data_IF_504697261886
#
_entry.id   IF_504697261886
#
_cell.length_a   1.000
_cell.length_b   1.000
_cell.length_c   1.000
_cell.angle_alpha   90.00
_cell.angle_beta   90.00
_cell.angle_gamma   90.00
#
_symmetry.space_group_name_H-M   'P 1'
#
loop_
_entity.id
_entity.type
_entity.pdbx_description
1 polymer ?
#
# COMPACT_ATOMS: atom_id res chain seq x y z
N UNK A 1 2.03 33.34 -30.15
CA UNK A 1 1.45 32.92 -29.44
C UNK A 1 0.72 31.04 -29.64
N UNK A 2 1.28 30.34 -30.40
CA UNK A 2 0.99 29.12 -30.93
C UNK A 2 1.85 28.29 -30.41
N UNK A 3 2.99 28.07 -29.96
CA UNK A 3 4.24 27.02 -29.90
C UNK A 3 4.17 26.73 -27.75
N UNK A 4 3.95 28.05 -27.48
CA UNK A 4 3.96 28.40 -25.86
C UNK A 4 2.15 27.36 -25.33
N UNK A 5 1.01 27.57 -25.97
CA UNK A 5 0.21 26.64 -25.70
C UNK A 5 -0.54 25.18 -26.09
N UNK A 6 1.00 25.21 -27.27
CA UNK A 6 0.52 23.56 -27.60
C UNK A 6 2.23 22.91 -26.50
N UNK A 7 2.88 23.81 -26.17
CA UNK A 7 3.67 22.93 -25.36
C UNK A 7 3.11 22.68 -24.09
N UNK A 8 1.75 23.60 -23.53
CA UNK A 8 1.55 23.89 -22.10
C UNK A 8 0.54 22.41 -22.15
N UNK A 9 -0.48 22.42 -23.80
CA UNK A 9 -0.83 21.13 -23.40
C UNK A 9 -0.54 19.74 -23.69
N UNK A 10 0.66 20.19 -23.83
CA UNK A 10 1.74 18.37 -24.54
C UNK A 10 2.09 18.27 -22.78
N UNK A 11 2.42 19.29 -22.16
CA UNK A 11 2.60 19.02 -20.57
C UNK A 11 2.09 18.55 -20.01
N UNK A 12 0.70 19.19 -19.82
CA UNK A 12 -1.14 18.47 -19.67
C UNK A 12 -0.79 17.39 -19.65
N UNK A 13 -1.38 17.22 -20.85
CA UNK A 13 -1.35 15.54 -21.54
C UNK A 13 -0.18 14.75 -20.94
N UNK A 14 0.94 15.10 -21.20
CA UNK A 14 2.33 14.47 -20.38
C UNK A 14 1.64 14.36 -18.77
N UNK A 15 1.15 15.05 -17.74
CA UNK A 15 0.94 14.73 -16.47
C UNK A 15 -0.16 13.93 -16.34
N UNK A 16 -1.30 13.95 -17.49
CA UNK A 16 -2.64 13.13 -16.93
C UNK A 16 -1.91 11.55 -17.29
N UNK A 17 -2.10 11.21 -15.87
CA UNK A 17 -1.75 9.47 -15.91
C UNK A 17 -2.93 8.86 -16.36
N UNK A 18 -3.65 9.38 -16.60
CA UNK A 18 -5.07 8.51 -17.07
C UNK A 18 -4.84 8.26 -18.67
N UNK A 19 -3.74 9.34 -19.64
CA UNK A 19 -3.54 9.25 -20.93
C UNK A 19 -2.55 7.92 -20.82
N UNK A 20 -1.45 7.70 -19.70
CA UNK A 20 -0.20 7.34 -20.27
C UNK A 20 -0.35 5.26 -19.40
N UNK A 21 -1.57 5.46 -18.75
CA UNK A 21 -1.67 4.09 -18.26
C UNK A 21 -2.35 3.68 -19.59
N UNK A 22 -1.60 2.19 -19.59
CA UNK A 22 -2.41 1.44 -20.49
C UNK A 22 -3.75 0.97 -19.70
N UNK A 23 -4.56 1.41 -19.56
CA UNK A 23 -6.12 1.17 -19.49
C UNK A 23 -6.37 0.26 -20.82
N UNK A 24 -6.40 -1.21 -20.99
CA UNK A 24 -6.07 -1.92 -22.01
C UNK A 24 -8.02 -1.41 -22.38
N UNK A 25 -7.88 -1.65 -23.62
CA UNK A 25 -9.30 -1.13 -24.44
C UNK A 25 -10.03 -1.70 -23.95
N UNK A 26 -9.56 -2.71 -24.02
CA UNK A 26 -9.80 -4.22 -23.45
C UNK A 26 -11.41 -4.24 -22.23
N UNK A 27 -10.22 -4.12 -21.12
CA UNK A 27 -10.57 -3.72 -19.65
C UNK A 27 -11.87 -3.13 -19.54
N UNK A 28 -11.36 -1.73 -20.25
CA UNK A 28 -13.16 -1.09 -20.20
C UNK A 28 -13.85 -1.13 -21.15
N UNK A 29 -14.05 -1.92 -22.41
CA UNK A 29 -14.55 -2.45 -23.29
C UNK A 29 -15.95 -3.67 -22.33
N UNK A 30 -14.68 -4.90 -21.50
CA UNK A 30 -15.48 -5.98 -20.51
C UNK A 30 -15.85 -5.10 -19.05
N UNK A 31 -15.16 -3.67 -18.72
CA UNK A 31 -16.75 -2.99 -17.92
C UNK A 31 -17.58 -2.59 -18.55
N UNK A 32 -17.45 -1.98 -20.15
CA UNK A 32 -18.89 -1.57 -20.30
C UNK A 32 -19.72 -2.46 -20.78
N UNK A 33 -19.52 -3.79 -20.77
CA UNK A 33 -20.00 -5.18 -21.34
C UNK A 33 -20.64 -5.38 -19.93
N UNK A 34 -19.54 -5.68 -18.71
CA UNK A 34 -20.07 -6.12 -17.38
C UNK A 34 -21.66 -5.52 -17.19
N UNK A 35 -21.24 -3.87 -17.08
CA UNK A 35 -22.22 -2.93 -16.23
C UNK A 35 -23.61 -3.10 -17.52
N UNK A 36 -23.67 -3.07 -18.95
CA UNK A 36 -25.12 -3.38 -19.75
C UNK A 36 -25.55 -4.77 -19.47
N UNK A 37 -25.02 -5.66 -19.44
CA UNK A 37 -25.52 -7.08 -19.44
C UNK A 37 -26.07 -7.91 -17.98
N UNK A 38 -25.64 -7.16 -17.04
CA UNK A 38 -25.80 -7.37 -15.49
C UNK A 38 -26.82 -6.76 -15.11
N UNK A 39 -27.76 -7.16 -14.31
CA UNK A 39 -28.55 -5.98 -13.33
C UNK A 39 -28.50 -5.02 -12.44
N UNK A 40 -28.48 -3.56 -12.33
CA UNK A 40 -28.08 -2.62 -11.91
C UNK A 40 -28.08 -3.05 -10.03
N UNK A 41 -28.86 -4.21 -9.65
CA UNK A 41 -28.77 -4.55 -8.06
C UNK A 41 -27.44 -5.13 -8.02
N UNK A 42 -26.74 -5.94 -8.35
CA UNK A 42 -25.06 -6.65 -8.87
C UNK A 42 -24.47 -5.44 -8.71
N UNK A 43 -24.17 -4.28 -9.53
CA UNK A 43 -23.15 -2.69 -9.79
C UNK A 43 -23.43 -2.57 -8.40
N UNK A 44 -24.71 -2.17 -8.06
CA UNK A 44 -25.10 -1.41 -6.62
C UNK A 44 -24.15 -2.33 -4.97
N UNK A 45 -24.90 -3.62 -5.37
CA UNK A 45 -24.31 -4.61 -4.47
C UNK A 45 -22.90 -4.56 -4.50
N UNK A 46 -22.06 -4.73 -5.48
CA UNK A 46 -20.60 -4.70 -5.49
C UNK A 46 -20.25 -3.23 -5.24
N UNK A 47 -20.51 -2.08 -5.70
CA UNK A 47 -19.86 -0.64 -5.21
C UNK A 47 -20.11 -0.90 -3.19
N UNK A 48 -21.17 -1.35 -2.88
CA UNK A 48 -21.58 -0.99 -1.31
C UNK A 48 -20.81 -2.40 -0.63
N UNK A 49 -20.23 -3.97 -1.42
CA UNK A 49 -19.79 -4.59 -0.55
C UNK A 49 -18.28 -4.19 -1.01
N UNK A 50 -17.79 -3.84 -1.85
CA UNK A 50 -15.77 -3.46 -2.39
C UNK A 50 -15.16 -2.51 -1.34
N UNK A 51 -15.87 -1.81 -0.26
CA UNK A 51 -15.45 -1.13 0.54
C UNK A 51 -15.70 -1.76 1.93
N UNK A 52 -16.42 -2.32 2.30
CA UNK A 52 -17.07 -3.41 3.36
C UNK A 52 -15.69 -4.18 4.23
N UNK A 53 -14.94 -4.77 3.24
CA UNK A 53 -13.52 -5.30 4.11
C UNK A 53 -12.59 -4.02 4.40
N UNK A 54 -12.28 -3.34 3.61
CA UNK A 54 -11.80 -1.51 4.15
C UNK A 54 -12.00 -1.07 5.28
N UNK A 55 -13.68 -1.01 5.77
CA UNK A 55 -14.29 -0.65 6.90
C UNK A 55 -14.12 -1.35 7.63
N UNK A 56 -14.16 -2.83 7.56
CA UNK A 56 -14.23 -3.55 8.83
C UNK A 56 -12.86 -3.99 9.43
N UNK A 57 -11.63 -3.96 8.61
CA UNK A 57 -10.24 -3.67 9.45
C UNK A 57 -10.14 -2.61 9.68
N UNK A 58 -10.62 -1.48 9.44
CA UNK A 58 -10.14 -0.22 9.93
C UNK A 58 -10.78 0.03 11.13
N UNK A 59 -11.89 -0.63 11.22
CA UNK A 59 -13.14 -0.94 12.95
C UNK A 59 -12.39 -1.29 13.68
N UNK A 60 -12.02 -2.71 13.17
CA UNK A 60 -10.97 -3.43 13.98
C UNK A 60 -10.05 -2.83 14.56
N UNK A 61 -9.05 -1.91 13.74
CA UNK A 61 -8.04 -1.23 14.54
C UNK A 61 -8.01 -0.21 15.21
N UNK A 62 -9.57 0.67 15.21
CA UNK A 62 -9.88 1.60 16.03
C UNK A 62 -11.02 1.09 17.27
N UNK A 63 -11.54 0.15 17.02
CA UNK A 63 -11.88 -0.47 18.18
C UNK A 63 -11.12 -1.18 20.00
N UNK A 64 -9.81 -0.89 19.19
CA UNK A 64 -8.89 -0.95 20.48
C UNK A 64 -8.62 -0.25 21.37
N UNK A 65 -9.01 0.03 22.62
CA UNK A 65 -8.77 1.63 23.46
C UNK A 65 -7.54 1.64 23.60
N UNK A 66 -7.57 3.10 23.81
CA UNK A 66 -6.19 3.86 24.10
C UNK A 66 -6.24 4.38 25.58
N UNK A 67 -5.10 4.53 26.11
CA UNK A 67 -5.30 4.84 27.09
C UNK A 67 -5.07 6.74 27.22
N UNK A 68 -4.74 7.34 28.31
CA UNK A 68 -4.37 8.47 28.01
C UNK A 68 -2.72 8.63 27.40
N UNK A 69 -2.37 9.49 26.84
CA UNK A 69 -0.92 9.11 26.18
C UNK A 69 0.16 9.80 27.10
N UNK A 70 -0.69 10.91 28.14
CA UNK A 70 0.60 11.37 29.35
C UNK A 70 0.56 10.13 30.55
N UNK A 71 0.14 8.51 30.44
CA UNK A 71 0.25 8.01 31.46
C UNK A 71 1.67 6.87 30.80
N UNK A 72 2.03 7.36 29.52
CA UNK A 72 3.28 6.57 29.34
C UNK A 72 3.00 5.32 28.84
N UNK A 73 4.27 4.89 28.63
CA UNK A 73 4.55 3.50 27.54
C UNK A 73 3.70 2.32 27.99
N UNK A 74 3.76 2.55 29.54
CA UNK A 74 3.02 0.75 30.30
C UNK A 74 1.78 1.20 30.22
N UNK A 75 1.41 1.97 30.28
CA UNK A 75 -0.33 1.56 30.53
C UNK A 75 -0.81 2.02 29.25
N UNK A 76 -0.11 2.36 27.95
CA UNK A 76 -0.60 1.93 26.77
C UNK A 76 0.30 0.77 25.50
N UNK A 77 -0.04 -0.32 26.21
CA UNK A 77 0.32 -1.50 25.58
C UNK A 77 -0.30 -1.94 24.35
N UNK A 78 -1.86 -1.80 24.96
CA UNK A 78 -2.55 -1.71 23.26
C UNK A 78 -2.14 -0.82 21.94
N UNK A 79 -1.74 0.10 22.19
CA UNK A 79 -1.39 0.89 21.19
C UNK A 79 -0.15 0.56 20.03
N UNK A 80 0.46 -0.81 20.96
CA UNK A 80 1.37 -1.60 20.38
C UNK A 80 0.62 -3.15 19.21
N UNK A 81 -0.04 -3.22 20.05
CA UNK A 81 -1.18 -4.29 19.40
C UNK A 81 -2.02 -3.14 18.19
N UNK A 82 -2.36 -2.42 18.26
CA UNK A 82 -3.06 -1.88 17.64
C UNK A 82 -1.95 -1.95 16.21
N UNK A 83 -0.99 -1.02 16.04
CA UNK A 83 0.36 -0.56 15.87
C UNK A 83 1.01 -1.76 15.39
N UNK A 84 1.08 -3.04 15.59
CA UNK A 84 1.41 -4.23 14.71
C UNK A 84 -0.07 -5.06 13.98
N UNK A 85 -0.99 -4.80 14.28
CA UNK A 85 -2.33 -4.64 13.56
C UNK A 85 -2.43 -4.19 12.42
N UNK A 86 -2.22 -2.29 12.40
CA UNK A 86 -1.91 -2.16 11.50
C UNK A 86 -0.93 -2.39 10.54
N UNK A 87 0.12 -2.92 10.66
CA UNK A 87 1.39 -2.98 9.84
C UNK A 87 0.88 -4.25 9.19
N UNK A 88 0.83 -4.70 10.16
CA UNK A 88 -0.32 -6.65 9.37
C UNK A 88 -0.85 -6.60 8.58
N UNK A 89 -1.89 -5.68 7.99
CA UNK A 89 -2.77 -5.19 7.24
C UNK A 89 -1.63 -4.45 5.80
N UNK A 90 -1.14 -3.58 6.47
CA UNK A 90 -0.47 -2.86 5.01
C UNK A 90 0.69 -3.51 4.34
N UNK A 91 1.63 -4.24 5.31
CA UNK A 91 2.47 -4.90 4.18
C UNK A 91 1.75 -6.50 3.72
N UNK A 92 0.75 -6.91 4.17
CA UNK A 92 0.24 -7.58 3.47
C UNK A 92 -0.43 -7.47 2.06
N UNK A 93 -1.28 -6.61 2.50
CA UNK A 93 -1.45 -5.63 1.18
C UNK A 93 -0.78 -4.85 0.27
N UNK A 94 0.76 -4.50 0.89
CA UNK A 94 1.77 -4.02 -0.43
C UNK A 94 2.17 -5.34 -1.06
N UNK A 95 2.11 -6.39 -0.25
CA UNK A 95 2.82 -7.23 -0.71
C UNK A 95 1.98 -8.04 -1.99
N UNK A 96 0.29 -8.09 -1.86
CA UNK A 96 -0.12 -8.32 -2.77
C UNK A 96 0.01 -7.23 -3.70
N UNK A 97 -0.27 -5.89 -3.78
CA UNK A 97 -0.09 -4.96 -4.62
C UNK A 97 1.12 -5.38 -5.61
N UNK A 98 2.26 -5.12 -4.71
CA UNK A 98 3.54 -6.24 -5.54
C UNK A 98 2.94 -7.29 -6.59
N UNK A 99 2.74 -8.45 -6.06
CA UNK A 99 2.40 -9.78 -6.64
C UNK A 99 1.68 -9.33 -7.64
N UNK A 100 0.33 -8.64 -7.84
CA UNK A 100 -0.63 -8.12 -8.72
C UNK A 100 0.13 -7.51 -10.07
N UNK A 101 0.88 -6.39 -9.65
CA UNK A 101 1.45 -5.34 -10.21
C UNK A 101 2.78 -5.78 -11.18
N UNK A 102 3.66 -7.27 -10.75
CA UNK A 102 4.55 -8.29 -11.41
C UNK A 102 4.14 -9.16 -11.26
N UNK A 103 3.03 -9.27 -12.12
CA UNK A 103 2.13 -10.98 -12.19
C UNK A 103 3.13 -12.42 -13.11
N UNK A 104 4.69 -11.48 -13.36
CA UNK A 104 6.17 -12.49 -14.20
C UNK A 104 6.49 -13.24 -12.88
N UNK A 105 5.97 -12.79 -11.48
CA UNK A 105 7.10 -13.05 -10.15
C UNK A 105 6.13 -13.54 -9.42
N UNK A 106 5.51 -14.94 -9.33
CA UNK A 106 5.06 -15.21 -8.67
C UNK A 106 5.24 -15.52 -7.18
N UNK A 107 4.31 -14.59 -6.47
CA UNK A 107 4.49 -14.50 -4.64
C UNK A 107 3.83 -15.19 -4.00
N UNK A 108 4.50 -16.65 -3.72
CA UNK A 108 3.44 -17.92 -2.99
C UNK A 108 3.16 -17.17 -1.55
N UNK A 109 1.84 -17.15 -1.52
CA UNK A 109 0.91 -16.54 -0.66
C UNK A 109 1.35 -16.96 1.33
N UNK A 110 2.12 -18.26 1.26
CA UNK A 110 2.15 -18.62 2.94
C UNK A 110 3.75 -17.85 2.77
N UNK A 111 4.59 -17.46 2.05
CA UNK A 111 5.71 -17.06 1.87
C UNK A 111 5.34 -15.01 2.38
N UNK A 112 4.31 -15.25 1.81
CA UNK A 112 3.26 -13.12 1.59
C UNK A 112 3.21 -13.29 3.08
N UNK A 113 2.46 -14.07 3.90
CA UNK A 113 2.31 -14.13 5.41
C UNK A 113 3.27 -14.20 6.21
N UNK A 114 4.25 -15.15 5.61
CA UNK A 114 5.42 -15.20 6.62
C UNK A 114 6.32 -13.56 6.89
N UNK A 115 6.72 -13.21 5.55
CA UNK A 115 7.12 -11.72 5.62
C UNK A 115 5.95 -10.86 6.07
N UNK A 116 4.95 -10.29 5.46
CA UNK A 116 4.33 -9.58 6.48
C UNK A 116 4.22 -9.90 8.02
N UNK A 117 4.14 -11.34 8.35
CA UNK A 117 4.39 -11.54 10.20
C UNK A 117 5.83 -10.70 10.99
N UNK A 118 6.83 -11.24 9.99
CA UNK A 118 8.31 -10.93 10.28
C UNK A 118 8.04 -9.25 10.38
N UNK A 119 8.12 -9.08 9.14
CA UNK A 119 8.10 -7.12 9.41
C UNK A 119 7.17 -6.22 10.16
N UNK A 120 5.71 -6.71 10.46
CA UNK A 120 4.98 -5.90 11.24
C UNK A 120 5.18 -6.69 12.70
N UNK A 121 5.90 -7.68 12.99
CA UNK A 121 7.09 -7.64 14.45
C UNK A 121 7.94 -6.84 14.32
N UNK A 122 8.98 -6.68 13.65
CA UNK A 122 9.99 -5.84 13.52
C UNK A 122 9.57 -3.89 13.19
N UNK A 123 8.85 -3.62 12.79
CA UNK A 123 8.08 -2.23 12.50
C UNK A 123 7.67 -2.10 13.84
N UNK A 124 7.12 -2.76 14.63
CA UNK A 124 6.07 -2.64 15.96
C UNK A 124 7.07 -2.84 16.98
N UNK A 125 8.57 -3.53 16.97
CA UNK A 125 9.14 -3.65 18.06
C UNK A 125 10.00 -2.30 17.87
N UNK A 126 10.52 -1.98 16.43
CA UNK A 126 11.71 -0.43 16.31
C UNK A 126 10.63 0.31 16.90
N UNK A 127 9.52 0.61 16.57
CA UNK A 127 8.98 1.78 17.25
C UNK A 127 8.59 1.89 18.67
N UNK A 128 8.54 0.39 19.40
CA UNK A 128 8.69 0.36 20.86
C UNK A 128 9.58 0.73 21.27
N UNK A 129 11.05 0.47 20.51
CA UNK A 129 11.97 0.84 21.39
C UNK A 129 12.71 2.04 21.16
N UNK A 130 12.17 3.21 19.84
CA UNK A 130 12.35 4.62 19.68
C UNK A 130 11.54 5.27 20.81
N UNK A 131 9.90 4.71 20.83
CA UNK A 131 9.26 5.34 22.16
C UNK A 131 9.79 5.05 23.91
N UNK A 132 10.83 4.21 23.56
CA UNK A 132 11.62 3.82 25.09
C UNK A 132 12.76 4.85 25.07
N UNK A 133 13.42 5.20 23.97
CA UNK A 133 14.51 5.83 24.11
C UNK A 133 14.58 7.56 24.19
N UNK A 134 12.77 7.82 23.30
CA UNK A 134 12.63 9.11 23.00
C UNK A 134 11.73 9.85 24.15
N UNK A 135 10.54 8.82 24.52
CA UNK A 135 9.85 8.82 24.93
C UNK A 135 8.08 8.44 24.42
N UNK A 136 7.41 8.21 25.16
CA UNK A 136 6.00 8.08 24.61
C UNK A 136 4.66 9.29 24.91
N UNK A 137 4.41 9.96 24.14
CA UNK A 137 3.90 9.37 22.82
C UNK A 137 5.13 10.03 21.40
N UNK A 138 5.55 9.33 20.80
CA UNK A 138 6.58 9.33 19.95
C UNK A 138 6.37 10.60 18.98
N UNK A 139 7.22 11.60 18.68
CA UNK A 139 7.05 12.78 17.86
C UNK A 139 7.35 12.46 16.88
N UNK A 140 6.42 12.86 16.13
CA UNK A 140 6.07 13.25 14.20
C UNK A 140 6.01 11.37 14.17
N UNK A 141 5.92 10.70 14.60
CA UNK A 141 5.02 8.86 14.63
C UNK A 141 5.21 9.07 13.44
N UNK A 142 3.78 9.31 12.27
CA UNK A 142 3.87 9.05 11.11
C UNK A 142 5.26 9.66 10.09
N UNK A 143 5.87 10.40 10.30
CA UNK A 143 7.35 10.34 9.80
C UNK A 143 8.28 8.96 10.14
N UNK A 144 8.28 9.31 11.40
CA UNK A 144 8.99 7.35 11.68
C UNK A 144 9.01 6.38 11.10
N UNK A 145 7.15 6.20 11.56
CA UNK A 145 6.84 4.89 11.23
C UNK A 145 6.75 4.69 9.40
N UNK A 146 6.26 5.60 8.56
CA UNK A 146 6.16 4.99 7.42
C UNK A 146 7.58 5.08 6.61
N UNK A 147 8.46 6.05 6.80
CA UNK A 147 9.87 5.25 6.21
C UNK A 147 10.54 3.79 6.72
N UNK A 148 10.19 3.51 8.03
CA UNK A 148 10.41 2.46 8.41
C UNK A 148 9.87 1.24 7.73
N UNK A 149 8.54 1.17 7.55
CA UNK A 149 7.89 0.22 7.21
C UNK A 149 7.97 -0.20 5.95
N UNK A 150 8.19 0.80 4.74
CA UNK A 150 8.52 1.11 3.70
C UNK A 150 10.21 0.21 3.09
N UNK A 151 11.16 0.68 4.30
CA UNK A 151 13.01 0.36 3.90
C UNK A 151 12.08 -1.77 4.29
N UNK A 152 11.70 -1.79 5.54
CA UNK A 152 11.76 -3.54 5.90
C UNK A 152 10.83 -4.22 5.07
N UNK A 153 9.73 -3.49 3.87
CA UNK A 153 9.05 -4.14 3.04
C UNK A 153 9.88 -4.30 1.58
N UNK A 154 10.43 -3.24 1.27
CA UNK A 154 11.81 -3.29 0.25
C UNK A 154 12.51 -4.41 0.51
N UNK A 155 13.20 -4.09 2.02
CA UNK A 155 14.07 -5.51 1.58
C UNK A 155 13.94 -6.45 1.83
N UNK A 156 12.46 -7.02 2.14
CA UNK A 156 11.69 -8.60 1.79
C UNK A 156 11.32 -9.00 0.19
N UNK A 157 11.30 -7.43 -0.66
CA UNK A 157 10.82 -8.02 -1.87
C UNK A 157 12.10 -8.22 -2.13
N UNK A 158 13.38 -7.46 -2.16
CA UNK A 158 14.42 -7.50 -2.77
C UNK A 158 15.04 -9.29 -2.67
N UNK A 159 14.86 -9.68 -1.35
CA UNK A 159 15.28 -10.58 -1.01
C UNK A 159 14.83 -11.70 -1.28
N UNK A 160 13.41 -11.91 -2.14
CA UNK A 160 12.46 -12.44 -3.18
C UNK A 160 12.26 -12.09 -4.07
N UNK A 161 12.53 -11.43 -5.28
CA UNK A 161 12.55 -10.91 -6.15
C UNK A 161 14.13 -10.80 -7.15
N UNK A 162 14.81 -10.50 -6.42
CA UNK A 162 16.33 -10.35 -6.63
C UNK A 162 17.03 -10.62 -7.57
N UNK A 163 17.07 -12.65 -6.75
CA UNK A 163 17.63 -13.48 -8.04
C UNK A 163 16.54 -13.86 -9.08
N UNK A 164 14.88 -13.65 -8.91
CA UNK A 164 14.49 -14.06 -10.07
C UNK A 164 14.25 -12.78 -11.56
N UNK A 165 14.24 -11.22 -10.97
CA UNK A 165 14.74 -10.40 -11.95
C UNK A 165 15.40 -10.10 -12.74
N UNK A 166 16.89 -10.48 -12.38
CA UNK A 166 18.13 -10.93 -13.41
C UNK A 166 17.84 -11.80 -14.41
N UNK A 167 16.67 -12.82 -14.01
CA UNK A 167 16.67 -13.71 -15.15
C UNK A 167 15.29 -14.02 -16.11
N UNK A 168 14.29 -12.79 -15.63
CA UNK A 168 13.00 -12.71 -16.40
C UNK A 168 13.27 -11.12 -17.14
N UNK A 169 13.18 -11.47 -18.82
CA UNK A 169 12.89 -10.17 -18.98
C UNK A 169 11.81 -8.87 -19.34
N UNK A 170 11.88 -7.89 -18.77
CA UNK A 170 10.91 -6.91 -18.73
C UNK A 170 10.05 -7.34 -17.02
N UNK A 171 10.57 -7.53 -16.01
CA UNK A 171 10.24 -7.87 -14.66
C UNK A 171 11.03 -6.30 -14.28
N UNK A 172 11.96 -5.94 -14.96
CA UNK A 172 12.52 -4.52 -14.14
C UNK A 172 11.35 -3.40 -14.49
N UNK A 173 10.74 -3.27 -15.81
CA UNK A 173 10.11 -2.57 -16.24
C UNK A 173 8.69 -2.40 -15.50
N UNK A 174 8.19 -3.90 -15.08
CA UNK A 174 6.97 -3.52 -13.96
C UNK A 174 7.36 -3.22 -13.09
N UNK A 175 8.16 -3.85 -11.92
CA UNK A 175 8.88 -3.31 -10.82
C UNK A 175 8.97 -1.88 -10.85
N UNK A 176 9.55 -0.90 -11.81
CA UNK A 176 9.83 0.55 -11.90
C UNK A 176 8.35 0.73 -12.12
N UNK A 177 8.13 0.48 -12.65
CA UNK A 177 6.14 0.72 -11.98
C UNK A 177 5.23 0.87 -11.07
N UNK A 178 5.50 -0.33 -10.49
CA UNK A 178 5.08 -0.73 -9.54
C UNK A 178 5.82 0.30 -8.36
N UNK A 179 6.54 0.59 -8.32
CA UNK A 179 7.75 0.88 -7.13
C UNK A 179 7.06 2.91 -7.59
N UNK A 180 6.68 3.22 -8.94
CA UNK A 180 6.40 4.57 -9.30
C UNK A 180 4.99 4.46 -8.51
N UNK A 181 3.98 3.90 -8.58
CA UNK A 181 2.36 3.57 -8.21
C UNK A 181 2.52 3.69 -6.56
N UNK A 182 3.55 2.65 -5.82
CA UNK A 182 3.67 3.05 -4.54
C UNK A 182 4.14 3.84 -3.60
N UNK A 183 5.38 4.76 -4.47
CA UNK A 183 5.52 6.30 -3.86
C UNK A 183 4.79 7.09 -3.98
N UNK A 184 3.93 7.18 -5.05
CA UNK A 184 2.56 8.14 -4.85
C UNK A 184 1.78 7.57 -3.71
N UNK A 185 1.37 6.38 -3.34
CA UNK A 185 0.82 6.10 -2.25
C UNK A 185 1.22 6.83 -1.08
N UNK A 186 2.83 6.32 -1.08
CA UNK A 186 3.42 6.79 0.45
C UNK A 186 3.31 8.37 0.57
N UNK A 187 3.32 8.71 -0.57
CA UNK A 187 3.43 10.34 -0.64
C UNK A 187 2.15 11.07 -0.02
N UNK A 188 0.81 10.23 -0.40
CA UNK A 188 -0.35 10.51 0.10
C UNK A 188 -0.69 10.06 1.25
N UNK A 189 0.23 9.83 1.97
CA UNK A 189 0.15 9.91 3.39
C UNK A 189 0.23 11.07 4.13
N UNK A 190 1.16 11.94 3.94
CA UNK A 190 1.92 12.88 3.23
C UNK A 190 1.31 14.40 3.18
N UNK A 191 0.52 14.23 2.18
CA UNK A 191 -0.42 15.46 1.43
C UNK A 191 -1.72 15.60 2.29
#
# INVERSE_FOLDING_TARGET
MGSLSRSFSQLWESTQVELRGKYSAERVLELTKYTNERSWWRVIAVLLVTPLPCLLVTVLVDIIPLANPSEGLKANNLYFVRTYYTFLVITFLAIQQFGMSVSLLPYPLWRAIGHTVIVSALSTGIIYAFALAIGFPLPFSLLTTTPLCVVLISITMVFEWGGQVRKTPGAATMIVNAIKLWMCEVLLVFI
#
